data_IF_822389703381
#
_entry.id   IF_822389703381
#
_cell.length_a   1.000
_cell.length_b   1.000
_cell.length_c   1.000
_cell.angle_alpha   90.00
_cell.angle_beta   90.00
_cell.angle_gamma   90.00
#
_symmetry.space_group_name_H-M   'P 1'
#
loop_
_entity.id
_entity.type
_entity.pdbx_description
1 polymer ?
#
# COMPACT_ATOMS: atom_id res chain seq x y z
N UNK A 1 -17.47 36.23 -1.06
CA UNK A 1 -17.34 35.02 -0.43
C UNK A 1 -15.67 35.29 -0.14
N UNK A 2 -15.33 35.30 1.08
CA UNK A 2 -14.06 35.01 2.08
C UNK A 2 -13.61 33.93 1.36
N UNK A 3 -12.13 33.75 1.65
CA UNK A 3 -11.83 32.02 2.15
C UNK A 3 -12.05 31.61 3.36
N UNK A 4 -12.22 31.86 4.31
CA UNK A 4 -12.89 31.68 5.31
C UNK A 4 -14.29 30.66 5.02
N UNK A 5 -15.03 31.01 4.28
CA UNK A 5 -16.71 30.73 4.59
C UNK A 5 -16.62 29.46 3.08
N UNK A 6 -15.37 29.60 2.34
CA UNK A 6 -15.29 28.04 1.28
C UNK A 6 -14.74 27.41 2.10
N UNK A 7 -13.49 27.64 3.09
CA UNK A 7 -12.89 26.43 4.03
C UNK A 7 -13.84 25.72 5.03
N UNK A 8 -14.96 26.93 5.33
CA UNK A 8 -15.90 26.22 5.92
C UNK A 8 -16.62 25.51 5.69
N UNK A 9 -17.34 26.24 4.38
CA UNK A 9 -18.27 24.67 3.25
C UNK A 9 -17.49 23.44 3.23
N UNK A 10 -16.34 23.45 3.08
CA UNK A 10 -15.40 22.64 2.47
C UNK A 10 -15.18 21.40 3.62
N UNK A 11 -14.86 22.22 5.33
CA UNK A 11 -14.79 21.31 6.41
C UNK A 11 -16.23 21.03 6.53
N UNK A 12 -17.15 21.41 6.37
CA UNK A 12 -18.69 21.14 6.70
C UNK A 12 -19.23 19.68 5.55
N UNK A 13 -18.80 20.31 4.60
CA UNK A 13 -18.83 19.12 3.23
C UNK A 13 -18.33 17.50 3.57
N UNK A 14 -16.73 17.36 4.21
CA UNK A 14 -16.45 16.79 4.45
C UNK A 14 -17.13 15.51 5.64
N UNK A 15 -16.94 14.35 4.95
CA UNK A 15 -18.18 13.04 5.65
C UNK A 15 -18.12 13.11 7.30
N UNK A 16 -18.68 12.39 8.17
CA UNK A 16 -18.58 12.27 9.81
C UNK A 16 -17.18 11.80 10.18
N UNK A 17 -17.13 11.07 9.68
CA UNK A 17 -15.53 10.72 9.74
C UNK A 17 -14.38 11.63 9.93
N UNK A 18 -14.63 12.89 9.32
CA UNK A 18 -13.51 13.82 9.32
C UNK A 18 -13.74 14.40 10.19
N UNK A 19 -15.15 14.89 10.70
CA UNK A 19 -15.21 15.85 11.72
C UNK A 19 -14.79 15.10 12.93
N UNK A 20 -15.33 13.75 13.01
CA UNK A 20 -14.25 13.13 13.94
C UNK A 20 -12.43 13.20 14.55
N UNK A 21 -12.15 13.73 13.48
CA UNK A 21 -10.53 13.96 13.14
C UNK A 21 -9.94 15.16 14.15
N UNK A 22 -11.15 15.99 14.23
CA UNK A 22 -10.92 17.52 14.73
C UNK A 22 -11.75 17.32 16.25
N UNK A 23 -12.30 16.64 16.83
CA UNK A 23 -12.60 16.30 17.87
C UNK A 23 -11.67 16.54 19.31
N UNK A 24 -11.88 17.52 19.99
CA UNK A 24 -10.73 18.13 21.22
C UNK A 24 -9.96 16.05 21.50
N UNK A 25 -10.85 15.25 21.47
CA UNK A 25 -10.50 13.88 22.61
C UNK A 25 -9.50 13.18 21.56
N UNK A 26 -9.66 13.38 20.11
CA UNK A 26 -8.98 12.76 19.03
C UNK A 26 -7.75 13.72 18.93
N UNK A 27 -7.73 15.03 19.01
CA UNK A 27 -6.86 16.25 18.75
C UNK A 27 -5.77 15.97 20.04
N UNK A 28 -5.96 15.98 20.80
CA UNK A 28 -4.95 15.36 22.14
C UNK A 28 -4.24 14.43 22.25
N UNK A 29 -4.86 13.08 21.82
CA UNK A 29 -4.16 12.03 21.43
C UNK A 29 -3.44 11.97 20.71
N UNK A 30 -3.66 12.84 19.47
CA UNK A 30 -2.45 13.01 18.34
C UNK A 30 -1.26 13.48 18.76
N UNK A 31 -1.24 14.42 19.56
CA UNK A 31 -0.44 15.48 20.39
C UNK A 31 0.01 14.34 21.32
N UNK A 32 -0.11 13.47 22.05
CA UNK A 32 0.27 13.03 22.74
C UNK A 32 0.97 11.79 21.86
N UNK A 33 0.60 10.57 20.97
CA UNK A 33 1.46 10.39 19.92
C UNK A 33 2.28 11.40 19.54
N UNK A 34 2.94 12.43 19.21
CA UNK A 34 3.79 13.09 18.28
C UNK A 34 4.78 13.41 20.00
N UNK A 35 4.31 13.62 21.29
CA UNK A 35 5.16 13.43 22.02
C UNK A 35 5.67 12.27 22.61
N UNK A 36 5.24 11.29 22.08
CA UNK A 36 5.87 9.95 22.83
C UNK A 36 6.89 9.37 21.21
N UNK A 37 6.21 9.46 20.10
CA UNK A 37 7.03 9.27 18.71
C UNK A 37 7.94 10.34 18.41
N UNK A 38 8.40 11.43 18.92
CA UNK A 38 9.70 12.58 19.54
C UNK A 38 10.36 11.55 19.98
N UNK A 39 10.44 11.15 21.37
CA UNK A 39 10.88 10.26 22.62
C UNK A 39 11.15 9.36 21.83
N UNK A 40 10.85 8.15 21.33
CA UNK A 40 11.09 7.18 20.76
C UNK A 40 12.37 7.75 19.66
N UNK A 41 12.05 8.72 18.56
CA UNK A 41 12.74 9.29 17.61
C UNK A 41 14.19 9.58 18.28
N UNK A 42 14.37 10.38 19.33
CA UNK A 42 15.40 10.81 20.11
C UNK A 42 16.49 9.67 20.34
N UNK A 43 15.57 8.53 21.04
CA UNK A 43 16.59 6.93 21.52
C UNK A 43 17.10 6.82 20.09
N UNK A 44 16.59 6.49 19.30
CA UNK A 44 16.75 6.04 17.85
C UNK A 44 17.92 6.89 17.59
N UNK A 45 18.08 7.92 17.48
CA UNK A 45 19.16 8.72 17.31
C UNK A 45 20.35 8.61 17.87
N UNK A 46 20.22 8.71 19.01
CA UNK A 46 21.34 8.23 20.41
C UNK A 46 21.91 6.89 20.38
N UNK A 47 20.99 5.77 19.91
CA UNK A 47 21.37 4.66 19.74
C UNK A 47 22.16 4.51 18.39
N UNK A 48 21.85 5.58 17.49
CA UNK A 48 22.45 5.33 15.86
C UNK A 48 24.17 6.04 16.13
N UNK A 49 24.09 7.15 16.78
CA UNK A 49 25.30 8.18 17.04
C UNK A 49 26.54 6.83 18.08
N UNK A 50 25.56 6.48 19.09
CA UNK A 50 26.75 5.21 19.64
C UNK A 50 27.05 4.14 18.43
N UNK A 51 26.47 3.89 17.75
CA UNK A 51 27.06 2.85 16.99
C UNK A 51 28.12 3.51 16.22
N UNK A 52 27.52 4.02 15.51
CA UNK A 52 28.70 5.20 14.59
C UNK A 52 29.91 5.64 15.55
N UNK A 53 29.72 6.09 16.52
CA UNK A 53 31.07 6.12 17.28
C UNK A 53 31.92 4.84 17.40
N UNK A 54 31.03 4.09 17.79
CA UNK A 54 31.64 2.47 17.75
C UNK A 54 32.66 2.04 16.72
N UNK A 55 32.09 2.38 15.56
CA UNK A 55 32.27 1.89 14.52
C UNK A 55 33.68 2.62 14.26
N UNK A 56 33.81 4.17 14.50
CA UNK A 56 34.46 4.92 13.81
C UNK A 56 36.01 4.85 14.38
N UNK A 57 36.13 4.20 16.43
CA UNK A 57 36.96 4.02 16.97
C UNK A 57 37.43 2.64 16.40
N UNK A 58 36.38 1.59 15.95
CA UNK A 58 37.35 0.78 16.16
C UNK A 58 38.52 0.71 14.25
N UNK A 59 37.47 1.45 13.48
CA UNK A 59 38.67 1.75 12.27
C UNK A 59 40.16 2.55 12.36
N UNK A 60 39.55 3.30 13.42
CA UNK A 60 40.46 4.41 14.13
C UNK A 60 42.20 3.13 14.63
N UNK A 61 41.73 1.90 15.36
CA UNK A 61 42.16 1.23 15.34
C UNK A 61 42.63 -0.39 14.86
N UNK A 62 42.12 -0.46 13.86
CA UNK A 62 41.99 -1.33 12.74
C UNK A 62 41.81 -1.36 11.47
N UNK A 63 42.42 -0.28 10.64
CA UNK A 63 42.27 0.14 9.30
C UNK A 63 42.78 -0.95 8.21
N UNK A 64 43.24 -1.67 8.16
CA UNK A 64 43.31 -2.84 7.06
C UNK A 64 42.84 -4.92 7.54
N UNK A 65 41.52 -4.45 8.20
CA UNK A 65 41.34 -5.96 8.54
C UNK A 65 40.42 -6.42 7.80
N UNK A 66 40.31 -7.62 7.21
CA UNK A 66 39.38 -8.41 6.29
C UNK A 66 37.92 -8.03 6.57
N UNK A 67 37.35 -7.51 7.98
CA UNK A 67 36.18 -7.32 8.41
C UNK A 67 35.33 -5.95 7.93
N UNK A 68 36.24 -5.17 7.37
CA UNK A 68 35.67 -3.60 6.53
C UNK A 68 34.38 -4.07 5.78
N UNK A 69 34.03 -5.22 5.05
CA UNK A 69 32.92 -5.64 4.68
C UNK A 69 31.81 -4.91 5.52
N UNK A 70 31.53 -6.09 6.45
CA UNK A 70 30.38 -6.36 7.94
C UNK A 70 30.42 -4.95 8.23
N UNK A 71 31.29 -3.96 8.57
CA UNK A 71 30.95 -2.53 9.09
C UNK A 71 31.12 -2.26 7.96
N UNK A 72 31.10 -1.94 6.49
CA UNK A 72 30.32 -1.29 6.00
C UNK A 72 28.53 -1.37 6.12
N UNK A 73 28.86 -2.65 6.15
CA UNK A 73 26.82 -3.29 5.94
C UNK A 73 26.19 -2.55 7.39
N UNK A 74 26.77 -2.26 8.78
CA UNK A 74 26.65 -1.90 9.87
C UNK A 74 26.32 -0.21 9.40
N UNK A 75 27.22 0.33 8.43
CA UNK A 75 27.37 1.90 8.65
C UNK A 75 26.04 2.37 7.68
N UNK A 76 25.75 1.67 6.76
CA UNK A 76 25.03 1.50 5.46
C UNK A 76 23.55 0.98 6.24
N UNK A 77 23.67 0.23 7.29
CA UNK A 77 22.11 0.08 8.04
C UNK A 77 21.81 1.44 8.84
N UNK A 78 22.92 1.95 9.80
CA UNK A 78 22.83 3.18 10.46
C UNK A 78 22.24 4.24 9.42
N UNK A 79 22.75 4.70 8.46
CA UNK A 79 22.53 5.54 7.46
C UNK A 79 21.00 5.06 6.97
N UNK A 80 20.71 4.18 6.89
CA UNK A 80 19.10 3.80 6.86
C UNK A 80 18.21 4.26 7.91
N UNK A 81 18.99 3.63 9.41
CA UNK A 81 18.08 4.45 10.19
C UNK A 81 17.90 5.38 10.71
N UNK A 82 19.00 6.27 10.42
CA UNK A 82 19.09 7.72 10.67
C UNK A 82 18.27 8.54 9.46
N UNK A 83 18.08 7.68 8.58
CA UNK A 83 17.17 8.60 7.51
C UNK A 83 15.66 8.16 7.68
N UNK A 84 15.71 6.99 7.61
CA UNK A 84 13.93 7.11 8.30
C UNK A 84 13.50 7.65 9.57
N UNK A 85 14.14 7.80 10.83
CA UNK A 85 14.26 8.57 11.83
C UNK A 85 14.07 9.94 11.55
N UNK A 86 14.79 10.96 10.74
CA UNK A 86 14.51 11.91 10.15
C UNK A 86 13.40 12.13 9.52
N UNK A 87 12.52 11.36 8.73
CA UNK A 87 11.84 11.31 7.64
C UNK A 87 10.58 11.23 8.33
N UNK A 88 10.38 10.65 10.04
CA UNK A 88 9.55 10.70 10.70
C UNK A 88 9.35 12.15 11.40
N UNK A 89 10.47 12.54 12.15
CA UNK A 89 10.82 13.92 12.93
C UNK A 89 10.51 14.69 12.15
N UNK A 90 10.16 14.91 11.00
CA UNK A 90 10.38 16.11 9.85
C UNK A 90 8.45 15.69 9.66
N UNK A 91 8.30 14.48 9.97
CA UNK A 91 6.23 14.13 9.54
C UNK A 91 5.76 14.85 10.82
N UNK A 92 6.64 14.62 11.97
CA UNK A 92 5.97 15.51 13.70
C UNK A 92 6.13 16.60 13.48
N UNK A 93 7.08 17.05 13.29
CA UNK A 93 7.34 18.45 12.98
C UNK A 93 5.90 19.51 12.05
N UNK A 94 5.73 18.66 11.37
CA UNK A 94 4.65 19.59 10.06
C UNK A 94 3.18 19.27 10.56
N UNK A 95 2.69 17.77 11.62
CA UNK A 95 1.71 17.29 11.82
C UNK A 95 1.90 18.02 13.13
N UNK A 96 2.31 18.37 13.59
CA UNK A 96 2.63 19.43 14.77
C UNK A 96 1.86 20.59 14.75
N UNK A 97 2.93 21.39 13.90
CA UNK A 97 2.29 22.39 13.39
C UNK A 97 0.97 23.07 12.85
N UNK A 98 0.09 21.76 12.15
CA UNK A 98 -0.87 22.00 11.71
C UNK A 98 -2.08 21.43 12.66
N UNK A 99 -1.44 20.69 14.06
CA UNK A 99 -2.87 20.34 15.13
C UNK A 99 -2.14 21.37 16.25
N UNK A 100 -1.40 22.22 16.59
CA UNK A 100 -1.30 22.95 17.58
C UNK A 100 -1.79 24.67 17.05
N UNK A 101 -1.71 24.66 15.66
CA UNK A 101 -2.20 25.90 15.21
C UNK A 101 -4.15 26.10 15.45
N UNK A 102 -4.21 24.45 15.58
CA UNK A 102 -5.93 24.28 15.62
C UNK A 102 -6.45 24.30 17.33
N UNK A 103 -5.51 23.69 18.57
CA UNK A 103 -5.58 23.83 19.98
C UNK A 103 -4.27 23.82 20.30
N UNK A 104 -4.51 24.43 21.69
CA UNK A 104 -2.96 23.77 22.66
C UNK A 104 -3.60 22.84 23.13
N UNK A 105 -2.79 22.76 24.27
CA UNK A 105 -2.97 20.91 24.60
C UNK A 105 -2.97 20.73 26.26
N UNK A 106 -4.11 20.48 26.68
CA UNK A 106 -4.37 20.80 27.66
C UNK A 106 -3.64 19.25 29.26
N UNK A 107 -2.82 18.74 28.61
CA UNK A 107 -2.13 17.96 29.65
C UNK A 107 -0.82 18.28 29.97
N UNK A 108 -0.63 18.21 31.46
CA UNK A 108 0.43 18.88 32.25
C UNK A 108 2.05 17.78 31.85
N UNK A 109 2.55 17.56 30.58
CA UNK A 109 3.57 17.86 30.39
C UNK A 109 4.75 19.03 30.16
N UNK A 110 5.90 18.83 30.80
CA UNK A 110 6.64 20.20 30.73
C UNK A 110 7.19 20.97 29.19
N UNK A 111 6.22 20.12 28.52
CA UNK A 111 7.29 20.67 26.74
C UNK A 111 5.85 21.04 26.30
N UNK A 112 6.33 22.68 25.69
CA UNK A 112 5.21 23.46 25.23
C UNK A 112 5.37 22.77 23.21
N UNK A 113 4.78 23.82 22.47
CA UNK A 113 4.85 23.35 21.21
C UNK A 113 5.88 23.71 20.89
N UNK A 114 6.50 25.05 21.23
CA UNK A 114 7.29 25.36 20.53
C UNK A 114 8.97 24.92 21.36
N UNK A 115 8.76 24.31 22.58
CA UNK A 115 9.53 23.41 22.72
C UNK A 115 9.97 22.10 22.12
N UNK A 116 8.99 21.17 21.62
CA UNK A 116 8.71 20.11 20.91
C UNK A 116 9.05 20.30 19.46
N UNK A 117 8.73 21.84 19.08
CA UNK A 117 9.12 22.47 17.46
C UNK A 117 10.96 22.40 17.67
N UNK A 118 11.41 22.85 18.42
CA UNK A 118 12.83 23.25 18.70
C UNK A 118 13.75 22.00 18.65
N UNK A 119 13.15 21.35 19.41
CA UNK A 119 13.77 20.14 20.00
C UNK A 119 13.95 19.58 18.19
N UNK A 120 12.60 19.20 18.08
CA UNK A 120 12.38 18.69 16.46
C UNK A 120 13.59 19.16 15.20
N UNK A 121 14.05 20.42 15.65
CA UNK A 121 14.37 21.13 14.80
C UNK A 121 15.82 20.65 14.99
N UNK A 122 16.26 20.59 15.82
CA UNK A 122 17.47 20.55 16.56
C UNK A 122 18.12 19.02 16.33
N UNK A 123 17.12 18.42 16.29
CA UNK A 123 17.64 16.53 16.18
C UNK A 123 17.39 16.25 14.82
N UNK A 124 16.76 17.16 13.86
CA UNK A 124 16.95 17.33 12.55
C UNK A 124 18.17 17.58 11.89
N UNK A 125 18.54 18.60 12.41
CA UNK A 125 19.84 19.18 12.13
C UNK A 125 21.28 18.46 13.05
N UNK A 126 21.28 17.80 14.13
CA UNK A 126 22.22 16.77 14.45
C UNK A 126 22.02 15.60 13.44
N UNK A 127 20.91 14.83 13.23
CA UNK A 127 20.69 13.89 12.22
C UNK A 127 21.71 14.50 10.62
N UNK A 128 21.28 15.24 10.01
CA UNK A 128 22.07 16.12 9.25
C UNK A 128 23.36 15.89 9.23
N UNK A 129 24.22 16.55 10.42
CA UNK A 129 25.55 16.20 10.59
C UNK A 129 26.09 15.16 10.54
N UNK A 130 25.58 14.44 11.71
CA UNK A 130 25.95 12.48 11.85
C UNK A 130 25.76 12.21 9.96
N UNK A 131 25.14 12.08 9.47
CA UNK A 131 25.16 11.93 7.97
C UNK A 131 26.09 12.55 6.63
N UNK A 132 26.36 13.34 7.29
CA UNK A 132 27.78 14.20 6.69
C UNK A 132 28.89 13.34 7.08
N UNK A 133 29.36 13.39 8.53
CA UNK A 133 30.04 12.27 9.00
C UNK A 133 30.30 11.36 8.87
N UNK A 134 29.23 10.14 8.64
CA UNK A 134 29.29 9.10 8.04
C UNK A 134 29.59 8.89 6.71
N UNK A 135 28.89 9.91 5.83
CA UNK A 135 29.37 10.02 4.67
C UNK A 135 30.69 10.31 3.94
N UNK A 136 31.83 11.18 5.06
CA UNK A 136 33.14 11.15 4.92
C UNK A 136 33.84 10.03 5.36
N UNK A 137 33.63 9.58 6.59
CA UNK A 137 33.90 8.05 7.04
C UNK A 137 34.27 7.13 5.46
N UNK A 138 32.83 6.80 5.13
CA UNK A 138 32.40 6.12 4.10
C UNK A 138 33.93 6.48 2.72
N UNK A 139 33.89 7.66 2.29
CA UNK A 139 35.29 8.28 1.31
C UNK A 139 36.03 7.70 1.95
N UNK A 140 36.88 8.06 3.02
CA UNK A 140 37.64 7.93 3.97
C UNK A 140 38.51 6.47 3.79
N UNK A 141 37.39 5.66 4.18
CA UNK A 141 37.69 3.71 4.35
C UNK A 141 37.18 2.86 3.14
N UNK A 142 36.04 3.33 2.46
CA UNK A 142 35.32 2.34 1.84
C UNK A 142 35.03 2.77 0.21
N UNK A 143 35.64 4.19 -0.52
CA UNK A 143 36.03 4.16 -1.53
C UNK A 143 37.52 3.34 -2.42
N UNK A 144 36.94 2.66 -3.12
CA UNK A 144 37.84 2.23 -3.76
C UNK A 144 38.70 3.48 -4.34
N UNK A 145 39.78 3.93 -3.95
CA UNK A 145 40.50 4.34 -4.59
C UNK A 145 41.42 3.42 -5.21
N UNK A 146 41.32 2.85 -6.50
CA UNK A 146 41.65 2.55 -7.38
C UNK A 146 43.21 2.53 -7.28
N UNK A 147 44.30 1.82 -7.59
CA UNK A 147 45.67 2.24 -7.55
C UNK A 147 45.45 2.70 -8.83
N UNK A 148 46.75 3.86 -9.27
CA UNK A 148 46.54 5.22 -10.58
C UNK A 148 46.32 4.69 -11.43
N UNK A 149 47.00 3.11 -11.90
CA UNK A 149 47.21 2.16 -13.03
C UNK A 149 46.61 1.45 -13.32
N UNK A 150 45.13 1.05 -12.59
CA UNK A 150 44.09 0.02 -12.82
C UNK A 150 42.96 0.64 -13.40
N UNK A 151 42.48 2.05 -14.03
CA UNK A 151 41.66 2.83 -14.84
C UNK A 151 43.02 2.99 -15.92
N UNK A 152 44.33 3.28 -16.30
CA UNK A 152 44.71 2.93 -17.39
C UNK A 152 45.11 1.55 -17.84
N UNK A 153 45.26 0.63 -17.19
CA UNK A 153 45.11 -0.57 -17.57
C UNK A 153 44.41 -1.39 -18.40
N UNK A 154 43.06 -1.21 -17.27
CA UNK A 154 41.61 -1.33 -18.43
C UNK A 154 41.40 -0.22 -19.61
N UNK A 155 41.27 0.76 -19.47
CA UNK A 155 41.52 1.59 -20.82
C UNK A 155 42.36 1.18 -22.30
N UNK A 156 44.30 1.05 -21.64
CA UNK A 156 44.71 0.19 -22.71
C UNK A 156 44.60 -1.31 -22.82
N UNK A 157 43.59 -2.31 -22.13
CA UNK A 157 42.95 -3.65 -22.49
C UNK A 157 41.72 -3.13 -23.63
N UNK A 158 41.07 -2.25 -23.42
CA UNK A 158 39.68 -1.59 -24.14
C UNK A 158 40.31 -1.27 -25.64
N UNK A 159 41.24 -0.56 -25.09
CA UNK A 159 42.12 0.07 -26.98
C UNK A 159 42.15 -1.35 -27.79
N UNK A 160 43.33 -2.56 -26.80
CA UNK A 160 43.65 -3.61 -27.62
C UNK A 160 42.74 -4.28 -28.19
N UNK A 161 41.29 -4.53 -27.13
CA UNK A 161 40.47 -5.27 -27.93
C UNK A 161 39.60 -4.14 -28.97
N UNK A 162 39.28 -2.77 -29.19
CA UNK A 162 38.67 -2.51 -29.96
C UNK A 162 39.63 -2.52 -31.50
N UNK A 163 41.27 -2.29 -31.48
CA UNK A 163 42.25 -2.64 -32.54
C UNK A 163 41.58 -4.17 -33.18
N UNK A 164 41.94 -5.13 -32.40
CA UNK A 164 41.77 -6.28 -32.56
C UNK A 164 40.22 -6.70 -33.48
N UNK A 165 38.99 -5.69 -32.94
CA UNK A 165 37.65 -5.63 -33.73
C UNK A 165 37.52 -5.24 -34.93
N UNK A 166 38.11 -4.28 -35.06
CA UNK A 166 37.89 -3.50 -36.53
C UNK A 166 38.66 -4.28 -37.88
N UNK A 167 39.28 -5.56 -37.13
CA UNK A 167 39.59 -6.56 -38.20
C UNK A 167 38.08 -7.15 -38.70
N UNK A 168 37.01 -7.23 -37.95
CA UNK A 168 36.28 -8.41 -37.85
C UNK A 168 34.80 -8.29 -38.00
N UNK A 169 34.58 -6.99 -37.88
CA UNK A 169 33.05 -6.43 -38.20
C UNK A 169 32.51 -5.69 -39.09
N UNK A 170 31.74 -6.65 -40.09
CA UNK A 170 31.46 -6.07 -41.48
C UNK A 170 30.56 -4.84 -40.94
N UNK A 171 30.69 -3.43 -41.01
CA UNK A 171 29.49 -3.02 -40.39
C UNK A 171 28.34 -2.30 -41.55
N UNK A 172 28.12 -2.86 -42.62
CA UNK A 172 27.24 -3.40 -43.45
C UNK A 172 26.37 -4.18 -43.32
N UNK A 173 26.28 -5.28 -42.25
CA UNK A 173 25.42 -5.80 -41.61
C UNK A 173 25.00 -5.64 -40.45
N UNK A 174 25.22 -4.88 -39.87
CA UNK A 174 24.93 -4.03 -38.81
C UNK A 174 23.85 -3.04 -38.76
N UNK A 175 24.17 -2.16 -40.05
CA UNK A 175 23.15 -1.20 -40.55
C UNK A 175 21.54 -2.24 -41.14
N UNK A 176 22.08 -2.65 -41.78
CA UNK A 176 20.93 -3.70 -42.80
C UNK A 176 19.78 -4.36 -42.07
N UNK A 177 20.43 -4.79 -40.36
CA UNK A 177 19.65 -5.26 -39.11
C UNK A 177 19.01 -4.19 -38.30
N UNK A 178 19.59 -3.24 -38.37
CA UNK A 178 19.09 -1.60 -37.79
C UNK A 178 17.83 -1.27 -38.41
N UNK A 179 18.37 -1.11 -39.80
CA UNK A 179 17.02 -0.64 -40.53
C UNK A 179 15.64 -1.68 -40.86
N UNK A 180 16.20 -3.02 -40.88
CA UNK A 180 15.02 -4.20 -41.00
C UNK A 180 13.96 -3.82 -39.27
N UNK A 181 14.87 -3.55 -38.05
CA UNK A 181 14.06 -3.42 -37.20
C UNK A 181 13.23 -1.86 -36.90
N UNK A 182 14.49 -1.19 -37.75
CA UNK A 182 13.21 0.21 -37.45
C UNK A 182 11.94 0.04 -38.30
N UNK A 183 11.98 -0.37 -39.70
CA UNK A 183 10.89 -0.96 -40.27
C UNK A 183 10.37 -1.53 -39.60
N UNK A 184 10.32 -3.04 -38.61
CA UNK A 184 9.45 -3.61 -38.20
C UNK A 184 8.69 -2.98 -36.57
N UNK A 185 8.94 -1.93 -35.78
CA UNK A 185 9.02 -0.86 -35.28
C UNK A 185 7.76 0.23 -36.31
N UNK A 186 8.02 0.67 -37.18
CA UNK A 186 7.06 1.82 -37.76
C UNK A 186 5.86 1.21 -38.07
N UNK A 187 6.01 -0.42 -38.96
CA UNK A 187 5.25 -1.00 -38.81
C UNK A 187 3.58 -1.69 -37.70
N UNK A 188 4.77 -1.79 -36.82
CA UNK A 188 4.19 -2.27 -35.19
C UNK A 188 3.06 -0.89 -34.72
N UNK A 189 3.63 -0.45 -34.66
CA UNK A 189 3.48 1.69 -34.03
C UNK A 189 1.79 1.96 -35.23
N UNK A 190 2.40 1.63 -36.51
CA UNK A 190 1.09 1.87 -37.70
C UNK A 190 -0.16 0.85 -36.77
N UNK A 191 0.51 -0.42 -36.86
CA UNK A 191 -1.09 -1.11 -36.54
C UNK A 191 -1.71 -1.10 -35.33
N UNK A 192 -0.90 -0.80 -34.27
CA UNK A 192 -1.13 -0.15 -33.59
C UNK A 192 -2.11 0.94 -32.98
N UNK A 193 -2.09 2.04 -33.87
CA UNK A 193 -2.83 3.40 -33.81
C UNK A 193 -4.12 2.81 -34.90
N UNK A 194 -3.84 2.39 -35.64
CA UNK A 194 -5.44 1.89 -36.45
C UNK A 194 -6.22 0.95 -35.58
N UNK A 195 -5.43 -0.04 -34.49
CA UNK A 195 -6.57 -0.53 -33.49
C UNK A 195 -6.97 -0.07 -32.51
N UNK A 196 -6.33 1.42 -32.16
CA UNK A 196 -6.82 2.48 -31.28
C UNK A 196 -8.07 3.11 -32.04
N UNK A 197 -7.80 3.34 -33.10
CA UNK A 197 -8.80 4.06 -33.67
C UNK A 197 -10.18 3.85 -33.99
N UNK A 198 -9.93 2.05 -34.25
CA UNK A 198 -10.99 1.61 -34.56
C UNK A 198 -11.79 0.86 -33.18
N UNK A 199 -11.12 1.06 -31.92
CA UNK A 199 -11.88 0.71 -30.31
C UNK A 199 -12.05 2.25 -30.17
N UNK A 200 -11.48 3.41 -30.15
CA UNK A 200 -12.48 4.24 -30.26
C UNK A 200 -13.75 4.92 -30.86
N UNK A 201 -13.99 4.34 -32.05
CA UNK A 201 -15.10 4.82 -32.48
C UNK A 201 -16.53 3.24 -32.08
N UNK A 202 -15.84 2.21 -31.98
CA UNK A 202 -16.73 1.33 -31.50
C UNK A 202 -17.29 1.68 -30.07
N UNK A 203 -16.34 2.76 -29.37
CA UNK A 203 -17.12 2.90 -27.62
C UNK A 203 -18.17 4.05 -28.16
N UNK A 204 -17.76 5.12 -29.13
CA UNK A 204 -18.66 6.45 -29.83
C UNK A 204 -20.14 5.63 -29.72
N UNK A 205 -20.06 4.40 -30.99
CA UNK A 205 -21.17 4.12 -31.47
C UNK A 205 -21.91 3.56 -30.27
N UNK A 206 -21.40 2.57 -29.54
CA UNK A 206 -22.15 1.85 -27.87
C UNK A 206 -22.32 3.00 -27.28
N UNK A 207 -21.38 3.67 -27.07
CA UNK A 207 -22.28 5.26 -26.20
C UNK A 207 -23.45 5.37 -26.69
N UNK A 208 -23.44 5.96 -28.22
CA UNK A 208 -24.72 6.69 -28.59
C UNK A 208 -26.07 5.64 -28.67
N UNK A 209 -25.47 4.11 -28.99
CA UNK A 209 -26.50 3.32 -28.88
C UNK A 209 -27.20 3.16 -26.84
N UNK A 210 -26.37 3.44 -26.40
CA UNK A 210 -27.04 3.88 -24.70
C UNK A 210 -27.26 5.06 -24.64
N UNK A 211 -27.56 5.82 -25.27
CA UNK A 211 -27.61 6.99 -25.12
C UNK A 211 -29.44 7.29 -25.44
N UNK A 212 -29.17 6.68 -27.02
CA UNK A 212 -30.49 6.06 -27.45
C UNK A 212 -31.71 5.59 -26.87
N UNK A 213 -31.17 4.72 -26.33
CA UNK A 213 -32.00 3.23 -25.27
C UNK A 213 -32.27 4.26 -24.32
N UNK A 214 -31.97 5.24 -23.17
CA UNK A 214 -31.60 5.62 -22.46
C UNK A 214 -33.11 6.80 -22.76
N UNK A 215 -33.11 7.66 -23.85
CA UNK A 215 -34.09 8.35 -24.77
C UNK A 215 -35.35 7.93 -24.75
N UNK A 216 -35.00 6.68 -25.26
CA UNK A 216 -36.69 5.78 -25.48
C UNK A 216 -37.18 5.16 -24.26
N UNK A 217 -36.03 5.13 -22.76
CA UNK A 217 -36.85 4.48 -21.59
C UNK A 217 -37.40 6.08 -20.79
N UNK A 218 -36.98 7.40 -21.59
CA UNK A 218 -37.62 8.20 -20.58
C UNK A 218 -38.87 8.85 -21.72
N UNK A 219 -38.65 8.64 -22.93
CA UNK A 219 -40.21 8.91 -23.51
C UNK A 219 -41.20 7.83 -23.48
N UNK A 220 -40.92 6.52 -23.13
CA UNK A 220 -42.33 5.98 -22.34
C UNK A 220 -42.54 6.03 -20.75
N UNK A 221 -42.08 6.79 -19.99
CA UNK A 221 -41.89 6.90 -18.77
C UNK A 221 -42.76 7.86 -19.04
N UNK A 222 -42.33 9.15 -19.39
CA UNK A 222 -43.15 10.38 -19.93
C UNK A 222 -44.72 9.95 -20.96
N UNK A 223 -44.30 9.20 -21.56
CA UNK A 223 -45.87 8.49 -22.41
C UNK A 223 -47.01 7.99 -21.15
N UNK A 224 -46.34 6.95 -20.31
CA UNK A 224 -46.89 6.64 -18.98
C UNK A 224 -47.49 8.18 -18.48
N UNK A 225 -46.79 8.67 -17.67
CA UNK A 225 -47.09 9.65 -17.10
C UNK A 225 -48.05 10.27 -17.61
N UNK A 226 -47.81 10.56 -19.01
CA UNK A 226 -49.24 12.10 -19.26
C UNK A 226 -50.40 11.14 -19.74
N UNK A 227 -51.13 10.10 -19.70
CA UNK A 227 -52.64 9.47 -19.74
C UNK A 227 -53.52 9.94 -18.71
N UNK A 228 -54.28 10.14 -19.16
CA UNK A 228 -55.56 10.08 -18.27
C UNK A 228 -55.77 8.75 -17.78
N UNK A 229 -55.93 8.65 -16.29
CA UNK A 229 -56.92 7.32 -15.60
C UNK A 229 -58.08 7.37 -16.67
N UNK A 230 -58.35 6.43 -17.43
CA UNK A 230 -59.29 5.72 -18.07
C UNK A 230 -59.52 4.32 -17.99
N UNK A 231 -60.34 3.48 -17.05
CA UNK A 231 -61.07 1.93 -16.63
C UNK A 231 -61.11 1.68 -17.88
N UNK A 232 -60.90 0.22 -18.46
CA UNK A 232 -61.12 -0.94 -19.21
C UNK A 232 -60.57 -1.49 -20.61
N UNK A 233 -59.82 -2.71 -20.11
CA UNK A 233 -59.92 -3.84 -21.10
C UNK A 233 -59.84 -3.24 -22.77
N UNK A 234 -59.37 -3.54 -23.68
CA UNK A 234 -58.04 -4.83 -24.06
C UNK A 234 -57.04 -4.64 -24.96
N UNK A 235 -56.04 -5.41 -25.77
CA UNK A 235 -55.99 -6.70 -25.58
C UNK A 235 -54.77 -6.81 -26.36
N UNK A 236 -53.39 -7.90 -26.18
CA UNK A 236 -52.07 -8.23 -26.94
C UNK A 236 -51.71 -9.18 -26.08
N UNK A 237 -52.74 -10.75 -26.29
CA UNK A 237 -52.09 -11.99 -26.75
C UNK A 237 -50.90 -12.17 -26.25
N UNK A 238 -50.84 -13.12 -25.40
CA UNK A 238 -49.73 -14.05 -24.70
C UNK A 238 -48.56 -14.57 -25.62
N UNK A 239 -47.28 -14.67 -24.79
CA UNK A 239 -46.72 -16.17 -24.61
C UNK A 239 -46.24 -16.63 -23.48
N UNK A 240 -46.85 -16.60 -22.72
CA UNK A 240 -46.92 -17.85 -21.78
C UNK A 240 -45.35 -18.56 -21.48
N UNK A 241 -44.85 -18.15 -20.29
CA UNK A 241 -44.42 -19.42 -18.99
C UNK A 241 -45.86 -18.83 -17.73
N UNK A 242 -46.15 -20.25 -17.23
CA UNK A 242 -47.05 -19.62 -15.92
C UNK A 242 -46.68 -18.99 -14.73
N UNK A 243 -47.38 -18.06 -14.16
CA UNK A 243 -46.78 -17.76 -12.85
C UNK A 243 -47.76 -18.53 -11.91
N UNK A 244 -47.43 -19.43 -10.88
CA UNK A 244 -48.34 -20.07 -10.06
C UNK A 244 -48.22 -18.89 -9.04
N UNK A 245 -49.92 -18.18 -8.52
CA UNK A 245 -50.10 -18.18 -7.63
C UNK A 245 -49.39 -17.02 -6.70
N UNK A 246 -49.58 -15.81 -6.42
CA UNK A 246 -50.90 -14.94 -5.82
C UNK A 246 -50.92 -15.43 -3.93
N UNK A 247 -49.58 -13.97 -3.14
CA UNK A 247 -50.00 -13.70 -1.98
C UNK A 247 -48.18 -14.19 -1.36
N UNK A 248 -47.98 -13.33 -0.28
CA UNK A 248 -47.30 -13.56 0.61
C UNK A 248 -45.60 -12.58 0.51
N UNK A 249 -45.33 -12.11 1.02
CA UNK A 249 -44.23 -11.51 1.41
C UNK A 249 -43.00 -10.49 0.54
N UNK A 250 -42.45 -9.59 0.95
CA UNK A 250 -41.20 -9.67 0.33
C UNK A 250 -39.95 -10.56 0.72
N UNK A 251 -39.83 -11.39 -0.46
CA UNK A 251 -39.07 -12.36 -0.14
C UNK A 251 -37.41 -12.27 -0.08
N UNK A 252 -36.62 -12.59 0.96
CA UNK A 252 -35.39 -12.40 1.14
C UNK A 252 -34.41 -13.12 -0.45
N UNK A 253 -33.98 -11.90 -1.11
CA UNK A 253 -33.28 -11.94 -2.07
C UNK A 253 -31.82 -13.64 -2.08
N UNK A 254 -31.84 -14.25 -2.93
CA UNK A 254 -31.69 -15.53 -3.48
C UNK A 254 -29.85 -15.22 -2.68
N UNK A 255 -29.15 -14.12 -3.04
CA UNK A 255 -27.85 -13.59 -2.80
C UNK A 255 -27.69 -13.37 -1.07
N UNK A 256 -28.99 -13.23 -0.27
CA UNK A 256 -29.00 -12.99 1.00
C UNK A 256 -28.97 -14.14 1.75
N UNK A 257 -30.03 -14.73 1.08
CA UNK A 257 -30.50 -16.09 1.50
C UNK A 257 -29.36 -17.37 1.53
N UNK A 258 -28.40 -17.24 0.57
CA UNK A 258 -26.91 -17.56 0.49
C UNK A 258 -26.29 -16.94 1.59
N UNK A 259 -25.81 -15.67 1.49
CA UNK A 259 -25.09 -14.73 2.70
C UNK A 259 -25.25 -15.07 3.89
N UNK A 260 -26.53 -15.51 4.12
CA UNK A 260 -27.14 -16.25 5.96
C UNK A 260 -26.69 -17.78 5.88
N UNK A 261 -27.01 -18.30 4.91
CA UNK A 261 -26.44 -19.55 5.30
C UNK A 261 -24.99 -19.83 5.60
N UNK A 262 -24.10 -18.99 4.35
CA UNK A 262 -22.92 -19.28 4.59
C UNK A 262 -22.36 -18.70 5.48
N UNK A 263 -22.69 -17.61 6.34
CA UNK A 263 -22.62 -17.18 7.64
C UNK A 263 -22.86 -17.85 8.89
N UNK A 264 -23.71 -18.70 8.56
CA UNK A 264 -24.34 -20.29 9.75
C UNK A 264 -23.02 -21.09 9.13
N UNK A 265 -22.56 -21.17 8.55
CA UNK A 265 -21.57 -22.23 8.19
C UNK A 265 -19.64 -21.96 9.02
N UNK A 266 -19.62 -20.38 8.46
CA UNK A 266 -18.70 -19.62 8.82
C UNK A 266 -18.51 -19.50 10.49
N UNK A 267 -19.85 -19.74 11.23
CA UNK A 267 -20.03 -18.86 12.98
C UNK A 267 -18.44 -19.42 13.18
N UNK A 268 -18.17 -20.79 13.35
CA UNK A 268 -17.21 -21.00 14.03
C UNK A 268 -15.55 -19.93 13.85
N UNK A 269 -15.74 -19.77 12.76
CA UNK A 269 -14.57 -19.31 12.32
C UNK A 269 -14.27 -17.63 13.06
N UNK A 270 -12.86 -17.53 13.50
CA UNK A 270 -12.89 -16.29 13.91
C UNK A 270 -12.45 -14.88 12.93
N UNK A 271 -12.74 -13.63 13.60
CA UNK A 271 -12.55 -12.25 12.92
C UNK A 271 -11.15 -12.37 12.63
N UNK A 272 -11.06 -11.99 11.82
CA UNK A 272 -9.13 -11.03 11.87
C UNK A 272 -9.16 -9.82 12.26
N UNK A 273 -8.37 -10.16 13.08
CA UNK A 273 -7.82 -8.90 14.19
C UNK A 273 -7.03 -8.05 13.35
N UNK A 274 -7.40 -6.84 13.40
CA UNK A 274 -6.12 -5.99 12.69
C UNK A 274 -5.69 -4.89 13.39
N UNK A 275 -5.56 -5.21 15.38
CA UNK A 275 -5.06 -4.65 15.86
C UNK A 275 -3.90 -4.14 16.12
N UNK A 276 -3.31 -3.09 16.32
CA UNK A 276 -1.82 -2.93 16.59
C UNK A 276 -1.95 -3.31 18.04
N UNK A 277 -0.91 -4.60 17.89
CA UNK A 277 -0.55 -5.48 19.59
C UNK A 277 0.77 -5.61 19.56
N UNK A 278 1.47 -4.98 20.47
CA UNK A 278 2.94 -5.37 20.27
C UNK A 278 3.32 -6.67 20.83
N UNK A 279 3.37 -7.10 19.98
CA UNK A 279 3.34 -8.55 19.67
C UNK A 279 5.06 -9.40 20.43
N UNK A 280 5.38 -8.65 21.63
CA UNK A 280 6.62 -9.63 22.26
C UNK A 280 5.70 -10.54 23.09
N UNK A 281 6.27 -12.06 22.03
CA UNK A 281 6.26 -13.35 22.77
C UNK A 281 7.46 -13.74 23.73
N UNK A 282 7.31 -14.27 25.01
CA UNK A 282 7.80 -14.37 26.12
C UNK A 282 9.21 -14.98 26.67
N UNK A 283 9.40 -15.24 24.34
CA UNK A 283 10.89 -16.00 24.25
C UNK A 283 11.31 -14.69 23.29
N UNK A 284 12.74 -14.72 22.76
CA UNK A 284 13.64 -13.28 22.13
C UNK A 284 12.75 -13.20 20.60
N UNK A 285 12.21 -13.95 20.08
CA UNK A 285 11.96 -14.11 18.56
C UNK A 285 10.62 -12.64 18.31
N UNK A 286 11.62 -11.82 17.54
CA UNK A 286 11.25 -10.11 17.15
C UNK A 286 10.06 -11.18 15.96
N UNK A 287 9.12 -10.96 15.87
CA UNK A 287 8.03 -10.73 15.06
C UNK A 287 7.99 -10.35 13.70
N UNK A 288 8.79 -10.36 12.50
CA UNK A 288 8.67 -9.63 11.49
C UNK A 288 6.77 -9.90 10.34
N UNK A 289 6.50 -8.91 10.21
CA UNK A 289 5.13 -8.60 9.34
C UNK A 289 5.95 -8.73 7.69
N UNK A 290 6.09 -10.08 7.25
CA UNK A 290 5.71 -10.57 5.72
C UNK A 290 5.39 -9.11 5.12
N UNK A 291 4.35 -8.56 4.83
CA UNK A 291 3.74 -7.85 4.09
C UNK A 291 4.47 -6.24 4.14
N UNK A 292 4.69 -5.63 5.35
CA UNK A 292 5.30 -4.81 5.23
C UNK A 292 6.77 -5.00 5.65
N UNK A 293 7.73 -5.66 6.27
CA UNK A 293 9.15 -5.83 7.08
C UNK A 293 8.82 -5.13 8.04
N UNK A 294 7.76 -4.38 8.56
CA UNK A 294 7.90 -3.73 9.63
C UNK A 294 8.16 -5.05 10.93
N UNK A 295 8.69 -4.30 12.12
CA UNK A 295 9.48 -5.52 13.34
C UNK A 295 8.87 -4.95 14.12
N UNK A 296 8.36 -6.19 15.30
CA UNK A 296 7.91 -5.77 16.30
C UNK A 296 6.26 -5.58 16.07
N UNK A 297 5.65 -4.73 15.05
CA UNK A 297 4.45 -4.03 15.15
C UNK A 297 3.38 -5.02 15.43
N UNK A 298 3.26 -6.15 14.79
CA UNK A 298 1.75 -7.04 14.35
C UNK A 298 3.11 -8.02 13.43
N UNK A 299 1.76 -9.47 14.44
CA UNK A 299 2.15 -10.67 13.36
C UNK A 299 1.82 -10.34 11.80
N UNK A 300 1.96 -11.08 10.81
CA UNK A 300 1.32 -11.07 9.29
C UNK A 300 0.13 -11.11 9.26
N UNK A 301 -0.62 -11.92 9.80
CA UNK A 301 -1.98 -12.37 9.97
C UNK A 301 -2.47 -11.10 9.82
N UNK A 302 -2.44 -10.65 11.46
CA UNK A 302 -3.20 -9.01 11.66
C UNK A 302 -2.62 -7.70 10.95
N UNK A 303 -1.62 -7.92 9.82
CA UNK A 303 -1.89 -7.07 8.78
C UNK A 303 -2.96 -5.65 8.38
N UNK A 304 -2.82 -4.40 8.83
CA UNK A 304 -3.96 -3.44 8.38
C UNK A 304 -3.50 -2.68 7.54
N UNK A 305 -2.27 -2.99 6.27
CA UNK A 305 -1.86 -1.99 5.62
C UNK A 305 -2.45 -3.27 4.54
N UNK A 306 -1.98 -4.03 4.23
CA UNK A 306 -2.59 -5.50 2.75
C UNK A 306 -3.72 -6.08 3.85
N UNK A 307 -4.91 -5.38 3.49
CA UNK A 307 -5.70 -6.34 4.35
C UNK A 307 -6.87 -6.94 3.48
N UNK A 308 -6.31 -7.41 2.07
CA UNK A 308 -7.13 -8.26 1.76
C UNK A 308 -6.31 -9.57 1.15
N UNK A 309 -6.75 -10.67 1.11
CA UNK A 309 -6.30 -12.15 1.23
C UNK A 309 -5.68 -12.22 -0.39
N UNK A 310 -6.00 -11.50 -1.40
CA UNK A 310 -5.98 -11.41 -2.53
C UNK A 310 -4.63 -11.08 -3.03
N UNK A 311 -4.78 -9.57 -2.52
CA UNK A 311 -3.10 -8.61 -2.45
C UNK A 311 -2.17 -9.79 -1.63
N UNK A 312 -2.46 -9.86 -0.07
CA UNK A 312 -1.40 -10.92 0.17
C UNK A 312 -1.37 -12.23 -0.46
N UNK A 313 -1.57 -13.09 -1.60
CA UNK A 313 -1.32 -14.38 -1.94
C UNK A 313 -0.68 -13.39 -2.85
N UNK A 314 -0.81 -12.45 -3.72
CA UNK A 314 0.03 -11.77 -4.76
C UNK A 314 2.10 -11.21 -4.36
N UNK A 315 1.53 -11.00 -3.00
CA UNK A 315 2.89 -10.19 -2.33
C UNK A 315 3.70 -12.00 -1.96
N UNK A 316 2.84 -12.47 -1.62
CA UNK A 316 3.50 -13.84 -1.18
C UNK A 316 4.41 -14.45 -2.70
N UNK A 317 3.62 -14.50 -4.16
CA UNK A 317 4.19 -15.36 -4.80
C UNK A 317 4.93 -13.82 -5.55
N UNK A 318 5.21 -12.83 -6.07
CA UNK A 318 5.87 -11.94 -6.59
C UNK A 318 7.34 -11.71 -5.93
N UNK A 319 7.46 -11.67 -4.60
CA UNK A 319 8.78 -12.59 -3.31
C UNK A 319 8.94 -13.57 -3.59
N UNK A 320 8.34 -14.87 -4.29
CA UNK A 320 8.54 -16.03 -4.32
C UNK A 320 9.15 -17.12 -2.63
N UNK A 321 7.82 -16.11 -2.00
CA UNK A 321 7.76 -16.99 -0.68
C UNK A 321 6.98 -18.25 -0.34
N UNK A 322 7.14 -18.74 0.30
CA UNK A 322 6.52 -20.23 0.81
C UNK A 322 4.96 -19.96 1.52
N UNK A 323 4.10 -20.60 0.74
CA UNK A 323 2.59 -20.16 1.09
C UNK A 323 2.74 -20.56 2.89
N UNK A 324 3.65 -21.87 2.86
CA UNK A 324 3.11 -22.34 4.44
C UNK A 324 3.51 -21.48 5.33
N UNK A 325 5.05 -20.91 5.46
CA UNK A 325 5.75 -20.32 6.33
C UNK A 325 6.17 -18.84 6.13
N UNK A 326 5.79 -18.19 4.65
CA UNK A 326 5.94 -16.81 4.32
C UNK A 326 7.34 -16.36 4.25
N UNK A 327 8.23 -17.33 3.96
CA UNK A 327 9.62 -17.23 4.03
C UNK A 327 10.19 -17.55 2.82
N UNK A 328 11.36 -17.38 2.77
CA UNK A 328 11.90 -18.74 1.90
C UNK A 328 12.61 -19.76 2.05
N UNK A 329 12.52 -20.76 1.58
CA UNK A 329 12.69 -22.08 2.35
C UNK A 329 12.36 -23.17 1.64
N UNK A 330 13.36 -24.17 1.64
CA UNK A 330 13.30 -25.27 0.84
C UNK A 330 11.64 -25.92 0.62
N UNK A 331 11.52 -26.67 -0.68
CA UNK A 331 10.82 -27.26 -1.48
C UNK A 331 10.69 -28.94 -0.69
N UNK A 332 9.97 -29.95 -0.07
CA UNK A 332 8.86 -29.38 0.61
C UNK A 332 9.06 -28.18 1.36
N UNK A 333 8.03 -27.63 2.39
CA UNK A 333 8.46 -27.07 3.60
C UNK A 333 8.05 -27.70 4.72
N UNK A 334 9.96 -27.81 5.74
CA UNK A 334 9.50 -28.29 6.69
C UNK A 334 8.77 -27.98 7.88
N UNK A 335 8.32 -26.60 7.70
CA UNK A 335 7.60 -26.14 8.53
C UNK A 335 5.71 -26.45 8.32
N UNK A 336 5.46 -27.31 9.58
CA UNK A 336 4.57 -27.60 10.28
C UNK A 336 3.55 -26.25 10.86
N UNK A 337 2.79 -26.17 10.40
CA UNK A 337 1.79 -25.05 11.04
C UNK A 337 0.22 -25.30 10.33
N UNK A 338 -0.76 -25.36 11.45
CA UNK A 338 -2.03 -25.12 11.29
C UNK A 338 -2.68 -24.00 10.80
N UNK A 339 -3.72 -23.82 10.16
CA UNK A 339 -4.36 -22.45 9.56
C UNK A 339 -5.44 -22.25 11.23
N UNK A 340 -5.30 -21.06 12.09
CA UNK A 340 -6.41 -21.19 13.21
C UNK A 340 -7.57 -20.90 12.80
N UNK A 341 -7.79 -20.38 11.40
CA UNK A 341 -9.33 -20.51 10.82
C UNK A 341 -10.18 -21.24 10.22
N UNK A 342 -9.15 -22.56 9.68
CA UNK A 342 -9.72 -23.77 8.88
C UNK A 342 -9.45 -24.76 9.00
N UNK A 343 -7.88 -25.05 10.12
CA UNK A 343 -6.91 -26.04 10.49
C UNK A 343 -6.54 -26.60 9.27
N UNK A 344 -6.24 -26.18 8.19
CA UNK A 344 -5.49 -27.22 6.78
C UNK A 344 -3.90 -26.38 7.18
N UNK A 345 -3.35 -27.19 6.89
CA UNK A 345 -1.90 -27.05 6.57
C UNK A 345 -1.34 -26.62 5.27
N UNK A 346 -1.77 -26.25 4.69
CA UNK A 346 -1.48 -26.12 3.13
C UNK A 346 -1.20 -24.64 2.80
N UNK A 347 -1.81 -23.48 4.16
CA UNK A 347 -1.84 -22.34 3.95
C UNK A 347 -1.21 -22.02 5.30
N UNK A 348 -0.21 -20.40 5.41
CA UNK A 348 -0.06 -19.50 6.52
C UNK A 348 -1.12 -19.46 6.93
N UNK A 349 -1.63 -18.89 8.43
CA UNK A 349 -2.95 -18.11 8.62
C UNK A 349 -3.42 -17.06 7.79
N UNK A 350 -2.44 -16.08 8.03
CA UNK A 350 -2.32 -14.54 6.76
C UNK A 350 -3.24 -15.11 5.68
N UNK A 351 -2.92 -16.36 5.08
CA UNK A 351 -3.40 -16.20 3.50
C UNK A 351 -5.34 -16.85 3.54
N UNK A 352 -5.46 -17.20 4.87
CA UNK A 352 -6.91 -17.72 5.09
C UNK A 352 -8.39 -16.75 4.47
N UNK A 353 -8.72 -17.24 3.77
CA UNK A 353 -10.06 -16.23 3.02
C UNK A 353 -11.54 -16.64 3.81
N UNK A 354 -11.41 -17.41 4.67
CA UNK A 354 -12.57 -17.75 5.49
C UNK A 354 -13.08 -16.39 5.97
N UNK A 355 -11.93 -16.13 7.02
CA UNK A 355 -12.44 -14.71 7.87
C UNK A 355 -12.76 -13.70 7.06
N UNK A 356 -12.02 -13.07 5.66
CA UNK A 356 -12.81 -12.00 4.72
C UNK A 356 -14.15 -12.92 4.13
N UNK A 357 -14.45 -13.69 3.50
CA UNK A 357 -15.42 -14.87 3.54
C UNK A 357 -16.81 -14.12 4.31
N UNK A 358 -16.46 -14.47 5.80
CA UNK A 358 -17.45 -14.40 6.91
C UNK A 358 -17.79 -12.86 6.55
N UNK A 359 -16.62 -11.62 6.62
CA UNK A 359 -17.09 -10.30 6.26
C UNK A 359 -18.08 -10.01 5.24
N UNK A 360 -17.40 -10.39 4.45
CA UNK A 360 -18.21 -10.33 2.88
C UNK A 360 -19.68 -11.00 2.91
N UNK A 361 -19.99 -11.70 3.78
CA UNK A 361 -21.45 -12.11 4.09
C UNK A 361 -22.36 -11.45 4.62
N UNK A 362 -21.62 -10.96 6.09
CA UNK A 362 -22.31 -10.03 7.12
C UNK A 362 -22.39 -8.66 6.19
N UNK A 363 -21.01 -8.03 4.71
CA UNK A 363 -21.74 -7.11 4.21
C UNK A 363 -23.14 -6.93 3.52
N UNK A 364 -22.79 -7.85 2.57
CA UNK A 364 -24.33 -7.98 1.92
C UNK A 364 -25.48 -8.14 2.85
N UNK A 365 -25.73 -9.19 4.02
CA UNK A 365 -26.77 -8.94 4.74
C UNK A 365 -26.92 -7.47 5.17
N UNK A 366 -26.29 -6.51 5.80
CA UNK A 366 -26.56 -5.56 6.74
C UNK A 366 -26.57 -4.50 5.20
N UNK A 367 -26.11 -4.46 3.96
CA UNK A 367 -26.63 -3.85 3.17
C UNK A 367 -28.22 -4.16 2.66
N UNK A 368 -28.38 -4.94 2.58
CA UNK A 368 -30.28 -4.83 2.39
C UNK A 368 -31.12 -4.92 3.24
N UNK A 369 -30.22 -4.97 4.45
CA UNK A 369 -31.34 -5.15 5.92
C UNK A 369 -31.23 -3.53 6.17
N UNK A 370 -30.54 -2.69 5.68
CA UNK A 370 -30.17 -0.92 5.50
C UNK A 370 -31.58 -0.62 4.39
N UNK A 371 -31.35 -1.22 3.17
CA UNK A 371 -31.73 -1.01 1.92
C UNK A 371 -33.78 -1.21 2.49
N UNK A 372 -34.01 -2.47 3.18
CA UNK A 372 -35.69 -2.84 3.14
C UNK A 372 -36.17 -2.01 4.51
N UNK A 373 -35.07 -1.43 5.21
CA UNK A 373 -35.79 -0.51 6.22
C UNK A 373 -35.77 0.57 6.15
N UNK A 374 -35.23 1.81 5.41
CA UNK A 374 -35.35 2.84 5.10
C UNK A 374 -37.19 2.76 3.67
N UNK A 375 -38.37 3.82 4.89
CA UNK A 375 -39.60 3.71 3.93
C UNK A 375 -38.87 4.17 2.44
N UNK A 376 -39.81 4.02 1.66
CA UNK A 376 -39.94 4.77 0.21
C UNK A 376 -40.83 6.10 0.34
N UNK A 377 -40.06 7.15 0.61
CA UNK A 377 -40.50 8.50 0.41
C UNK A 377 -41.76 8.97 -0.81
#
# INVERSE_FOLDING_TARGET
MHTSEAATQFLQSLNGAVKALFEERELQRRLECICDDITENIAHVQSAENNYNSVRQWLANNPHDSHLKRIHETISETVTLLNVTKQRMLADLHFGHILFEEKERSAERPNSHAVNTELLQREIEHIDQLLAEIQKLKLDYYVDTAPDNALLDKLTHMEYLLEARESSCDHTTVNSRLDQVQEQLNAFMSSTQATLARIARQQQEDTEKLFQAQLRTLVQIKDIATQPQQDGITEWIYHEQTPATSETIESEPLNVANARRRLKELEAVQDRSFRKTLLFRREDIILVCTFRCSVGEHASDACFRVLRVEDRIEVVENAALCKKCLKLCPSPCPQQTYCKYCNSEDHHTALCLLPEEKRRCREVIASWEYFSATPRA
#
